data_IF_641442935082
#
_entry.id   IF_641442935082
#
_cell.length_a   1.000
_cell.length_b   1.000
_cell.length_c   1.000
_cell.angle_alpha   90.00
_cell.angle_beta   90.00
_cell.angle_gamma   90.00
#
_symmetry.space_group_name_H-M   'P 1'
#
loop_
_entity.id
_entity.type
_entity.pdbx_description
1 polymer ?
#
# COMPACT_ATOMS: atom_id res chain seq x y z
N UNK A 1 -13.33 10.75 -0.29
CA UNK A 1 -11.60 10.22 -0.24
C UNK A 1 -10.85 9.53 -0.69
N UNK A 2 -10.05 10.05 -1.46
CA UNK A 2 -9.28 9.50 -2.79
C UNK A 2 -8.51 8.17 -2.15
N UNK A 3 -8.14 7.38 -3.01
CA UNK A 3 -7.64 5.88 -2.44
C UNK A 3 -6.52 5.84 -1.61
N UNK A 4 -5.78 6.77 -1.78
CA UNK A 4 -4.47 6.90 -0.79
C UNK A 4 -4.92 6.84 0.51
N UNK A 5 -5.76 8.12 0.84
CA UNK A 5 -6.50 7.96 2.27
C UNK A 5 -7.24 7.27 2.46
N UNK A 6 -7.98 6.04 2.38
CA UNK A 6 -8.64 4.69 2.25
C UNK A 6 -7.57 3.93 2.85
N UNK A 7 -6.30 3.50 2.31
CA UNK A 7 -5.44 2.63 1.82
C UNK A 7 -4.19 3.55 3.47
N UNK A 8 -4.14 4.52 3.80
CA UNK A 8 -3.45 5.27 4.78
C UNK A 8 -4.49 4.92 6.26
N UNK A 9 -6.12 5.33 6.09
CA UNK A 9 -6.69 4.99 7.24
C UNK A 9 -6.91 3.17 7.82
N UNK A 10 -6.84 2.65 6.39
CA UNK A 10 -6.88 1.18 7.03
C UNK A 10 -5.71 0.69 7.78
N UNK A 11 -4.36 0.88 7.50
CA UNK A 11 -2.83 0.65 7.95
C UNK A 11 -2.64 1.34 9.13
N UNK A 12 -3.33 2.75 9.31
CA UNK A 12 -2.98 3.15 10.50
C UNK A 12 -3.64 2.29 11.86
N UNK A 13 -4.90 2.29 11.32
CA UNK A 13 -5.89 1.04 11.92
C UNK A 13 -5.42 -0.02 12.48
N UNK A 14 -5.16 -0.65 11.48
CA UNK A 14 -4.31 -1.85 11.86
C UNK A 14 -3.34 -2.30 12.06
N UNK A 15 -2.12 -1.35 11.94
CA UNK A 15 -0.97 -1.20 12.84
C UNK A 15 -0.44 -0.75 13.67
N UNK A 16 -1.58 0.55 14.03
CA UNK A 16 -0.70 1.84 14.83
C UNK A 16 0.77 2.16 14.57
N UNK A 17 1.35 2.42 13.11
CA UNK A 17 2.54 2.39 12.77
C UNK A 17 3.28 4.11 13.40
N UNK A 18 4.28 3.47 13.18
CA UNK A 18 5.25 5.22 14.23
C UNK A 18 5.75 5.92 13.32
N UNK A 19 5.91 5.24 11.71
CA UNK A 19 5.53 5.97 10.36
C UNK A 19 4.59 4.83 9.05
N UNK A 20 4.46 5.70 8.22
CA UNK A 20 3.54 5.70 6.96
C UNK A 20 3.58 6.62 6.02
N UNK A 21 4.02 6.04 5.16
CA UNK A 21 3.73 6.89 3.93
C UNK A 21 3.11 5.84 2.81
N UNK A 22 2.23 6.43 1.85
CA UNK A 22 1.53 5.90 1.13
C UNK A 22 1.45 6.78 -0.26
N UNK A 23 2.31 6.36 -1.25
CA UNK A 23 2.57 7.13 -2.26
C UNK A 23 1.31 6.73 -3.62
N UNK A 24 0.82 7.33 -4.24
CA UNK A 24 0.19 7.11 -5.24
C UNK A 24 1.41 7.24 -6.81
N UNK A 25 1.46 6.08 -7.49
CA UNK A 25 3.05 5.95 -8.28
C UNK A 25 2.33 5.96 -9.93
N UNK A 26 0.74 6.65 -9.74
CA UNK A 26 -0.41 6.02 -11.12
C UNK A 26 0.09 6.97 -12.04
N UNK A 27 1.05 8.65 -11.63
CA UNK A 27 1.37 9.29 -13.08
C UNK A 27 2.76 8.89 -13.88
N UNK A 28 3.11 7.56 -12.92
CA UNK A 28 4.98 7.45 -13.85
C UNK A 28 4.66 6.72 -15.16
N UNK A 29 3.24 6.90 -15.16
CA UNK A 29 2.84 5.54 -16.78
C UNK A 29 2.11 6.54 -17.90
N UNK A 30 2.01 8.38 -17.72
CA UNK A 30 1.47 9.06 -18.40
C UNK A 30 1.82 8.73 -19.94
N UNK A 31 1.08 8.20 -21.35
CA UNK A 31 1.41 8.56 -22.39
C UNK A 31 1.72 6.90 -22.81
N UNK A 32 1.15 5.95 -22.11
CA UNK A 32 1.50 4.08 -22.48
C UNK A 32 0.16 4.25 -23.17
N UNK A 33 -0.28 3.89 -24.62
CA UNK A 33 -1.29 3.08 -24.64
C UNK A 33 -2.20 2.48 -23.75
N UNK A 34 -2.13 1.81 -22.65
CA UNK A 34 -2.74 0.63 -22.27
C UNK A 34 -3.35 1.69 -20.85
N UNK A 35 -2.84 2.73 -20.62
CA UNK A 35 -3.23 4.14 -19.57
C UNK A 35 -4.83 4.30 -19.21
N UNK A 36 -5.30 3.45 -18.50
CA UNK A 36 -6.40 3.36 -17.72
C UNK A 36 -7.24 4.87 -16.64
N UNK A 37 -5.88 5.33 -16.41
CA UNK A 37 -6.45 6.50 -15.51
C UNK A 37 -5.32 6.46 -14.00
N UNK A 38 -4.60 7.31 -13.89
CA UNK A 38 -4.39 7.37 -12.25
C UNK A 38 -5.05 6.74 -10.79
N UNK A 39 -4.22 6.45 -10.11
CA UNK A 39 -4.65 6.06 -8.98
C UNK A 39 -5.16 4.71 -8.76
N UNK A 40 -3.66 3.83 -9.63
CA UNK A 40 -4.02 2.12 -9.59
C UNK A 40 -2.70 1.53 -8.87
N UNK A 41 -1.18 2.46 -8.80
CA UNK A 41 -0.33 1.60 -8.42
C UNK A 41 -0.01 2.59 -7.51
N UNK A 42 0.24 1.89 -5.99
CA UNK A 42 0.76 2.27 -5.13
C UNK A 42 2.01 1.79 -4.40
N UNK A 43 2.89 2.33 -3.59
CA UNK A 43 4.06 2.18 -3.01
C UNK A 43 3.54 2.64 -1.43
N UNK A 44 3.86 1.81 -0.57
CA UNK A 44 3.58 1.85 1.16
C UNK A 44 5.44 1.70 1.84
N UNK A 45 5.57 2.98 2.69
CA UNK A 45 6.63 3.03 3.22
C UNK A 45 6.15 2.62 4.50
N UNK A 46 6.55 1.53 5.94
CA UNK A 46 5.54 1.85 6.78
C UNK A 46 6.62 1.04 7.75
N UNK A 47 6.63 1.67 9.22
CA UNK A 47 7.53 1.08 10.48
C UNK A 47 6.12 0.93 11.39
N UNK A 48 6.29 -0.08 12.28
CA UNK A 48 5.02 -1.13 12.81
C UNK A 48 5.65 -1.53 13.72
N UNK A 49 5.74 -2.11 15.81
CA UNK A 49 5.77 -3.10 15.94
C UNK A 49 5.34 -4.58 15.64
N UNK A 50 4.26 -4.20 14.87
CA UNK A 50 3.41 -5.17 14.20
C UNK A 50 3.46 -6.56 13.26
N UNK A 51 4.97 -5.55 12.71
CA UNK A 51 6.40 -6.36 12.14
C UNK A 51 7.67 -6.84 12.63
N UNK A 52 8.06 -6.79 13.61
CA UNK A 52 8.96 -6.60 14.64
C UNK A 52 9.27 -8.29 14.48
N UNK A 53 10.38 -9.12 13.97
CA UNK A 53 10.50 -10.26 14.33
C UNK A 53 9.48 -11.16 12.85
N UNK A 54 8.97 -10.71 12.00
CA UNK A 54 8.36 -11.43 10.81
C UNK A 54 9.32 -11.71 10.03
N UNK A 55 9.41 -12.13 8.97
CA UNK A 55 9.85 -12.56 7.95
C UNK A 55 9.19 -11.36 6.95
N UNK A 56 10.08 -11.02 5.84
CA UNK A 56 9.55 -9.91 5.04
C UNK A 56 8.12 -10.67 4.20
N UNK A 57 8.42 -11.76 4.20
CA UNK A 57 6.88 -12.58 3.50
C UNK A 57 5.38 -12.54 4.40
N UNK A 58 6.36 -12.54 5.58
CA UNK A 58 4.86 -12.49 6.56
C UNK A 58 4.18 -11.26 6.72
N UNK A 59 5.40 -10.12 6.72
CA UNK A 59 5.22 -8.77 7.01
C UNK A 59 4.22 -8.09 5.52
N UNK A 60 4.54 -8.49 4.87
CA UNK A 60 3.34 -8.03 3.55
C UNK A 60 2.19 -9.03 3.32
N UNK A 61 2.69 -10.08 3.93
CA UNK A 61 1.21 -10.81 3.89
C UNK A 61 0.15 -10.28 4.91
N UNK A 62 0.55 -9.68 5.98
CA UNK A 62 -0.43 -9.07 6.68
C UNK A 62 -0.63 -7.36 5.79
N UNK A 63 0.23 -6.82 5.55
CA UNK A 63 -0.49 -5.79 4.89
C UNK A 63 -1.48 -6.14 3.53
N UNK A 64 -1.34 -7.22 2.93
CA UNK A 64 -1.97 -7.75 1.76
C UNK A 64 -3.22 -8.04 2.12
N UNK A 65 -3.34 -8.33 3.27
CA UNK A 65 -4.69 -9.10 4.13
C UNK A 65 -5.65 -7.80 4.35
N UNK A 66 -5.21 -7.07 5.27
CA UNK A 66 -5.80 -5.89 5.42
C UNK A 66 -6.56 -5.06 3.86
N UNK A 67 -5.71 -4.73 2.89
CA UNK A 67 -6.11 -4.28 1.69
C UNK A 67 -6.65 -5.23 1.02
N UNK A 68 -7.18 -6.35 0.85
CA UNK A 68 -7.15 -7.67 0.40
C UNK A 68 -8.92 -7.24 -0.52
N UNK A 69 -9.76 -6.61 -0.29
CA UNK A 69 -10.84 -6.12 -1.35
C UNK A 69 -10.37 -4.85 -1.72
N UNK A 70 -9.09 -4.03 -1.29
CA UNK A 70 -8.97 -2.77 -2.68
C UNK A 70 -8.21 -3.65 -3.53
N UNK A 71 -7.50 -4.94 -3.37
CA UNK A 71 -6.38 -5.40 -4.67
C UNK A 71 -7.13 -5.83 -5.41
N UNK A 72 -8.74 -6.10 -5.28
CA UNK A 72 -8.94 -7.35 -6.36
C UNK A 72 -10.17 -5.98 -7.02
N UNK A 73 -10.25 -4.74 -6.57
CA UNK A 73 -11.08 -4.08 -7.44
C UNK A 73 -10.65 -2.46 -7.75
N UNK A 74 -9.42 -2.60 -7.20
CA UNK A 74 -9.24 -0.79 -7.16
C UNK A 74 -8.11 -0.53 -7.18
N UNK A 75 -6.67 -1.72 -6.44
CA UNK A 75 -5.33 -1.57 -6.76
C UNK A 75 -4.76 -2.47 -7.90
N UNK A 76 -3.82 -2.17 -8.70
CA UNK A 76 -3.72 -2.90 -9.57
C UNK A 76 -2.22 -3.52 -9.26
N UNK A 77 -0.90 -2.65 -8.56
CA UNK A 77 -0.08 -3.14 -8.32
C UNK A 77 0.23 -2.45 -6.94
N UNK A 78 0.54 -3.36 -6.02
CA UNK A 78 1.02 -2.74 -4.52
C UNK A 78 2.86 -3.11 -4.13
N UNK A 79 3.44 -1.78 -4.12
CA UNK A 79 5.19 -2.09 -3.74
C UNK A 79 4.91 -1.78 -2.13
N UNK A 80 5.08 -2.67 -1.28
CA UNK A 80 5.74 -2.74 0.62
C UNK A 80 7.12 -2.80 0.46
N UNK A 81 7.31 -1.85 1.25
CA UNK A 81 8.68 -1.67 1.96
C UNK A 81 8.46 -1.49 3.38
N UNK A 82 8.90 -1.88 4.09
CA UNK A 82 9.18 -2.41 6.24
C UNK A 82 10.16 -1.41 5.96
N UNK A 83 10.11 -0.51 6.74
CA UNK A 83 11.39 0.22 7.61
C UNK A 83 11.42 0.56 9.35
N UNK A 84 12.46 -0.24 9.39
CA UNK A 84 12.68 -0.44 10.54
C UNK A 84 12.83 1.31 11.57
#
# INVERSE_FOLDING_TARGET
>A
MNRTDVIRKRLLQAFAPTYLEVIDESDQHLGHAGYQGGGRHFAILIAAEAFKGLSRIDSHRKIYAVLNDMMLEHIHALKVKIIL
#
